data_IF_406458309267
#
_entry.id   IF_406458309267
#
_cell.length_a   1.000
_cell.length_b   1.000
_cell.length_c   1.000
_cell.angle_alpha   90.00
_cell.angle_beta   90.00
_cell.angle_gamma   90.00
#
_symmetry.space_group_name_H-M   'P 1'
#
loop_
_entity.id
_entity.type
_entity.pdbx_description
1 polymer ?
#
# COMPACT_ATOMS: atom_id res chain seq x y z
N UNK A 1 -0.97 34.05 62.89
CA UNK A 1 -0.35 33.63 61.42
C UNK A 1 0.27 31.84 61.29
N UNK A 2 0.82 31.81 61.87
CA UNK A 2 1.57 30.32 61.73
C UNK A 2 0.46 29.42 61.31
N UNK A 3 -0.82 29.36 62.58
CA UNK A 3 -1.63 28.44 62.22
C UNK A 3 -2.34 28.44 61.01
N UNK A 4 -2.84 29.57 60.42
CA UNK A 4 -3.42 29.92 59.09
C UNK A 4 -2.27 29.22 58.11
N UNK A 5 -0.92 29.36 57.94
CA UNK A 5 -0.23 29.09 57.16
C UNK A 5 0.30 27.23 57.14
N UNK A 6 -0.55 26.56 58.28
CA UNK A 6 -0.33 25.74 58.28
C UNK A 6 -1.70 25.05 57.82
N UNK A 7 -2.74 25.22 57.85
CA UNK A 7 -3.85 25.35 56.98
C UNK A 7 -3.87 25.40 55.98
N UNK A 8 -3.35 26.15 55.31
CA UNK A 8 -3.58 26.43 53.61
C UNK A 8 -1.89 26.27 53.19
N UNK A 9 -1.11 25.63 53.91
CA UNK A 9 0.27 24.72 53.31
C UNK A 9 0.09 23.44 52.05
N UNK A 10 -1.10 22.69 52.05
CA UNK A 10 -1.22 21.91 51.02
C UNK A 10 -1.52 22.75 50.14
N UNK A 11 -2.78 23.64 50.08
CA UNK A 11 -3.13 24.38 48.86
C UNK A 11 -2.28 25.58 48.73
N UNK A 12 -1.16 26.03 49.00
CA UNK A 12 -0.03 26.97 48.59
C UNK A 12 0.93 25.56 48.04
N UNK A 13 1.52 24.47 48.17
CA UNK A 13 1.90 23.41 47.64
C UNK A 13 1.46 23.56 45.91
N UNK A 14 0.44 22.92 46.32
CA UNK A 14 -0.51 22.76 44.97
C UNK A 14 -0.30 23.61 43.77
N UNK A 15 -0.43 25.04 44.18
CA UNK A 15 -0.59 26.37 43.37
C UNK A 15 1.05 26.03 42.62
N UNK A 16 2.15 25.97 43.76
CA UNK A 16 3.85 26.17 43.33
C UNK A 16 3.85 25.10 42.36
N UNK A 17 3.30 24.29 42.75
CA UNK A 17 3.31 22.76 41.60
C UNK A 17 2.85 23.12 40.34
N UNK A 18 1.60 23.95 40.35
CA UNK A 18 0.76 24.13 39.16
C UNK A 18 1.96 25.25 37.92
N UNK A 19 2.51 26.21 39.15
CA UNK A 19 3.35 27.49 38.36
C UNK A 19 4.76 26.74 37.74
N UNK A 20 5.54 25.97 38.69
CA UNK A 20 6.57 25.00 38.48
C UNK A 20 6.31 24.20 37.04
N UNK A 21 5.39 23.64 36.72
CA UNK A 21 5.35 22.76 35.69
C UNK A 21 3.88 23.41 34.82
N UNK A 22 4.01 24.84 34.90
CA UNK A 22 2.62 24.82 33.97
C UNK A 22 2.62 24.50 32.56
N UNK A 23 3.82 24.86 32.05
CA UNK A 23 4.42 24.51 30.53
C UNK A 23 4.25 23.21 30.32
N UNK A 24 4.74 22.17 31.42
CA UNK A 24 4.31 20.89 31.32
C UNK A 24 2.90 20.02 31.05
N UNK A 25 2.34 21.01 32.17
CA UNK A 25 0.81 20.16 32.17
C UNK A 25 -0.05 21.31 30.67
N UNK A 26 0.79 22.25 30.37
CA UNK A 26 -0.15 22.76 28.98
C UNK A 26 0.56 22.02 28.20
N UNK A 27 1.48 21.22 28.02
CA UNK A 27 1.59 20.08 26.78
C UNK A 27 0.75 19.22 26.91
N UNK A 28 0.65 18.47 27.80
CA UNK A 28 0.02 16.87 28.43
C UNK A 28 -1.27 17.61 28.40
N UNK A 29 -1.93 19.21 28.65
CA UNK A 29 -3.61 18.94 28.19
C UNK A 29 -3.45 19.40 26.77
N UNK A 30 -2.77 20.07 25.80
CA UNK A 30 -2.46 20.00 24.58
C UNK A 30 -2.53 18.81 23.86
N UNK A 31 -1.79 17.59 24.44
CA UNK A 31 -1.53 16.43 24.02
C UNK A 31 -2.65 15.68 24.16
N UNK A 32 -3.58 15.87 25.23
CA UNK A 32 -4.77 15.06 25.82
C UNK A 32 -6.12 15.73 24.87
N UNK A 33 -5.84 17.18 24.86
CA UNK A 33 -7.11 17.81 23.64
C UNK A 33 -6.81 17.37 22.23
N UNK A 34 -5.85 16.97 21.75
CA UNK A 34 -5.65 15.94 20.52
C UNK A 34 -5.90 14.98 20.52
N UNK A 35 -5.58 14.18 21.35
CA UNK A 35 -5.67 12.67 21.63
C UNK A 35 -7.02 12.43 21.96
N UNK A 36 -8.00 13.22 22.98
CA UNK A 36 -8.87 12.72 24.03
C UNK A 36 -9.86 12.31 22.62
N UNK A 37 -10.42 11.55 23.00
CA UNK A 37 -11.54 10.98 21.95
C UNK A 37 -12.94 11.87 21.68
N UNK A 38 -13.25 12.84 20.57
CA UNK A 38 -13.81 13.89 20.39
C UNK A 38 -15.57 13.25 20.21
N UNK A 39 -15.83 12.31 20.55
CA UNK A 39 -17.56 11.64 20.52
C UNK A 39 -17.22 10.06 21.17
N UNK A 40 -18.24 9.37 21.16
CA UNK A 40 -18.84 8.36 21.56
C UNK A 40 -18.33 7.07 20.56
N UNK A 41 -18.54 7.78 19.38
CA UNK A 41 -17.82 6.64 17.98
C UNK A 41 -16.34 6.76 17.89
N UNK A 42 -15.98 7.36 18.94
CA UNK A 42 -14.39 7.18 18.55
C UNK A 42 -13.47 5.91 19.70
N UNK A 43 -14.66 5.48 20.69
CA UNK A 43 -14.79 4.85 21.62
C UNK A 43 -15.41 3.28 21.41
N UNK A 44 -16.27 3.06 20.45
CA UNK A 44 -16.64 2.22 19.63
C UNK A 44 -15.68 1.37 19.15
N UNK A 45 -15.30 0.23 19.10
CA UNK A 45 -14.55 -0.84 18.24
C UNK A 45 -15.23 -0.67 16.94
N UNK A 46 -14.12 -0.39 16.24
CA UNK A 46 -14.56 -0.29 14.35
C UNK A 46 -14.74 -1.99 14.21
N UNK A 47 -15.81 -1.85 12.83
CA UNK A 47 -16.07 -3.18 12.70
C UNK A 47 -15.88 -3.50 11.10
N UNK A 48 -15.20 -2.45 10.20
CA UNK A 48 -15.16 -2.88 9.31
C UNK A 48 -13.71 -2.12 8.69
N UNK A 49 -12.74 -2.74 8.40
CA UNK A 49 -11.14 -2.49 7.79
C UNK A 49 -11.16 -2.07 6.49
N UNK A 50 -10.60 -0.46 6.38
CA UNK A 50 -9.78 0.43 5.27
C UNK A 50 -8.46 0.02 5.21
N UNK A 51 -8.11 -0.41 4.37
CA UNK A 51 -6.48 -0.66 4.02
C UNK A 51 -6.02 0.02 2.67
N UNK A 52 -4.99 0.82 2.43
CA UNK A 52 -4.65 1.58 1.42
C UNK A 52 -3.33 0.50 0.52
N UNK A 53 -3.47 0.73 -0.17
CA UNK A 53 -1.77 -0.06 -0.85
C UNK A 53 -1.84 1.02 -2.08
N UNK A 54 -1.41 2.00 -1.95
CA UNK A 54 -1.17 3.36 -2.84
C UNK A 54 0.72 3.16 -3.27
N UNK A 55 0.84 3.93 -4.40
CA UNK A 55 2.10 3.86 -5.30
C UNK A 55 2.71 2.69 -5.62
N UNK A 56 4.14 2.31 -5.90
CA UNK A 56 4.79 1.50 -6.50
C UNK A 56 4.70 0.16 -5.67
N UNK A 57 5.11 -1.14 -5.51
CA UNK A 57 5.21 -2.16 -4.98
C UNK A 57 6.63 -2.83 -4.52
N UNK A 58 7.32 -2.04 -3.24
CA UNK A 58 8.33 -2.46 -3.14
C UNK A 58 8.77 -3.25 -1.58
N UNK A 59 7.80 -2.42 -0.97
CA UNK A 59 7.75 -3.14 0.72
C UNK A 59 6.26 -3.62 0.69
N UNK A 60 5.84 -4.20 1.43
CA UNK A 60 4.29 -4.60 1.60
C UNK A 60 4.06 -5.19 3.06
N UNK A 61 5.30 -5.01 4.06
CA UNK A 61 5.28 -5.85 5.29
C UNK A 61 3.94 -5.06 6.24
N UNK A 62 3.67 -3.93 6.17
CA UNK A 62 2.85 -3.16 6.92
C UNK A 62 1.14 -3.50 6.60
N UNK A 63 1.47 -3.55 5.25
CA UNK A 63 0.05 -3.75 4.24
C UNK A 63 -0.57 -5.12 4.86
N UNK A 64 0.25 -6.34 4.79
CA UNK A 64 0.42 -7.49 5.03
C UNK A 64 -0.32 -8.12 6.67
N UNK A 65 0.95 -7.10 7.55
CA UNK A 65 0.31 -6.78 8.97
C UNK A 65 -1.46 -6.35 8.96
N UNK A 66 -1.93 -5.30 8.21
CA UNK A 66 -2.67 -4.75 8.59
C UNK A 66 -3.86 -5.49 7.60
N UNK A 67 -4.11 -6.85 6.79
CA UNK A 67 -4.42 -7.14 6.36
C UNK A 67 -4.90 -8.75 7.57
N UNK A 68 -3.50 -9.14 8.17
CA UNK A 68 -3.73 -10.34 8.53
C UNK A 68 -4.14 -10.23 10.51
N UNK A 69 -3.90 -8.87 10.72
CA UNK A 69 -4.67 -8.34 11.88
C UNK A 69 -5.78 -7.73 11.71
N UNK A 70 -6.20 -7.40 10.94
CA UNK A 70 -7.60 -7.03 10.30
C UNK A 70 -8.42 -8.34 10.70
N UNK A 71 -7.87 -9.79 9.60
CA UNK A 71 -8.28 -10.75 9.65
C UNK A 71 -8.66 -11.93 11.29
N UNK A 72 -7.84 -11.53 11.87
CA UNK A 72 -7.30 -12.02 13.57
C UNK A 72 -8.63 -11.39 14.58
N UNK A 73 -8.45 -9.56 14.01
CA UNK A 73 -9.90 -9.14 15.12
C UNK A 73 -11.04 -9.51 14.69
N UNK A 74 -11.95 -9.73 16.01
CA UNK A 74 -12.96 -10.48 16.46
C UNK A 74 -13.83 -9.45 16.41
N UNK A 75 -13.61 -8.02 15.91
CA UNK A 75 -14.75 -7.06 16.31
C UNK A 75 -14.60 -6.54 14.56
N UNK A 76 -13.39 -7.00 13.56
CA UNK A 76 -13.75 -6.78 12.30
C UNK A 76 -14.46 -7.82 11.36
N UNK A 77 -15.68 -7.49 10.88
CA UNK A 77 -16.29 -8.25 9.66
C UNK A 77 -16.05 -8.31 8.61
N UNK A 78 -15.17 -7.43 8.05
CA UNK A 78 -14.93 -7.79 6.82
C UNK A 78 -13.57 -6.24 6.01
N UNK A 79 -13.00 -6.03 5.33
CA UNK A 79 -12.02 -5.98 5.04
C UNK A 79 -12.18 -5.04 3.41
N UNK A 80 -11.88 -3.94 3.20
CA UNK A 80 -11.67 -2.86 1.88
C UNK A 80 -10.28 -2.74 1.22
N UNK A 81 -9.71 -3.33 0.38
CA UNK A 81 -8.25 -3.03 0.27
C UNK A 81 -8.50 -2.30 -0.78
N UNK A 82 -8.16 -0.76 -0.65
CA UNK A 82 -8.17 0.21 -1.47
C UNK A 82 -6.84 0.40 -2.41
N UNK A 83 -6.75 0.06 -3.83
CA UNK A 83 -5.55 0.24 -4.99
C UNK A 83 -5.52 1.32 -5.47
N UNK A 84 -4.36 1.96 -5.66
CA UNK A 84 -3.87 3.25 -6.52
C UNK A 84 -2.55 2.82 -6.42
N UNK A 85 -2.72 2.23 -7.53
CA UNK A 85 -1.04 1.47 -8.16
C UNK A 85 -0.26 0.98 -8.80
N UNK A 86 0.47 1.29 -10.19
CA UNK A 86 1.11 1.07 -11.52
C UNK A 86 1.63 -0.44 -11.14
N UNK A 87 1.69 -1.48 -9.81
CA UNK A 87 2.30 -2.25 -9.50
C UNK A 87 3.80 -2.36 -8.98
N UNK A 88 4.71 -3.09 -9.15
CA UNK A 88 6.15 -3.35 -8.76
C UNK A 88 6.73 -4.74 -8.81
N UNK A 89 7.88 -5.22 -8.13
CA UNK A 89 7.78 -5.90 -7.39
C UNK A 89 6.90 -7.46 -7.24
N UNK A 90 7.32 -8.25 -7.79
CA UNK A 90 6.62 -9.40 -8.09
C UNK A 90 6.09 -10.44 -6.52
N UNK A 91 7.36 -10.64 -5.95
CA UNK A 91 7.58 -11.50 -4.71
C UNK A 91 6.61 -10.60 -3.90
N UNK A 92 6.79 -8.83 -2.96
CA UNK A 92 5.79 -8.29 -2.39
C UNK A 92 4.55 -8.33 -2.71
N UNK A 93 3.99 -8.29 -4.34
CA UNK A 93 2.97 -8.48 -4.83
C UNK A 93 1.73 -9.72 -4.75
N UNK A 94 2.90 -10.96 -4.71
CA UNK A 94 2.65 -12.00 -4.06
C UNK A 94 2.21 -12.34 -3.14
N UNK A 95 2.63 -11.72 -1.63
CA UNK A 95 2.77 -11.71 0.10
C UNK A 95 1.34 -11.14 0.05
N UNK A 96 1.06 -9.77 -0.74
CA UNK A 96 -0.43 -9.13 -0.67
C UNK A 96 -1.27 -10.48 -0.90
N UNK A 97 -1.46 -10.74 -2.20
CA UNK A 97 -2.27 -11.77 -3.10
C UNK A 97 -2.61 -12.77 -1.40
N UNK A 98 -1.63 -13.53 -1.33
CA UNK A 98 -1.66 -14.85 -0.30
C UNK A 98 -2.26 -14.37 1.06
N UNK A 99 -1.84 -13.12 1.64
CA UNK A 99 -2.62 -12.30 2.70
C UNK A 99 -3.83 -12.15 2.22
N UNK A 100 -4.15 -11.69 1.12
CA UNK A 100 -6.20 -11.91 0.86
C UNK A 100 -7.14 -13.44 1.25
N UNK A 101 -5.93 -13.94 0.64
CA UNK A 101 -6.17 -15.20 0.56
C UNK A 101 -6.78 -16.11 1.65
N UNK A 102 -5.55 -15.44 2.75
CA UNK A 102 -6.19 -16.36 3.51
C UNK A 102 -7.10 -15.33 4.56
N UNK A 103 -7.16 -13.97 4.01
CA UNK A 103 -8.47 -12.68 4.91
C UNK A 103 -9.96 -13.48 4.55
N UNK A 104 -9.89 -13.75 3.27
CA UNK A 104 -10.92 -14.35 2.54
C UNK A 104 -11.65 -15.24 3.36
N UNK A 105 -10.88 -16.40 3.92
CA UNK A 105 -11.09 -17.56 4.33
C UNK A 105 -12.20 -17.43 5.97
N UNK A 106 -11.59 -16.06 6.17
CA UNK A 106 -12.42 -15.68 7.49
C UNK A 106 -13.51 -14.77 7.67
N UNK A 107 -13.06 -14.00 6.40
CA UNK A 107 -14.30 -12.28 6.45
C UNK A 107 -14.36 -11.98 4.95
N UNK A 108 -15.26 -11.54 4.16
CA UNK A 108 -15.13 -10.38 3.60
C UNK A 108 -14.30 -9.82 3.17
N UNK A 109 -13.49 -9.62 1.74
CA UNK A 109 -12.47 -9.00 1.05
C UNK A 109 -12.94 -8.32 0.13
N UNK A 110 -12.87 -7.25 -0.02
CA UNK A 110 -12.87 -6.64 -1.56
C UNK A 110 -11.77 -5.54 -1.80
N UNK A 111 -11.67 -5.84 -2.86
CA UNK A 111 -11.01 -4.98 -3.56
C UNK A 111 -11.33 -3.74 -4.14
N UNK A 112 -10.73 -2.24 -4.07
CA UNK A 112 -11.44 -1.37 -4.61
C UNK A 112 -10.17 -0.58 -5.52
N UNK A 113 -10.27 -0.57 -7.10
CA UNK A 113 -9.39 0.39 -7.84
C UNK A 113 -9.76 1.34 -8.10
N UNK A 114 -9.34 2.69 -7.03
CA UNK A 114 -9.11 3.65 -7.14
C UNK A 114 -8.60 4.87 -7.99
N UNK A 115 -7.50 4.42 -8.43
CA UNK A 115 -7.04 4.79 -9.58
C UNK A 115 -6.12 4.13 -10.44
N UNK A 116 -5.10 3.23 -10.71
CA UNK A 116 -4.70 2.35 -11.09
C UNK A 116 -4.91 1.45 -10.20
N UNK A 117 -4.85 -0.11 -11.20
CA UNK A 117 -5.06 -1.75 -10.64
C UNK A 117 -4.29 -2.14 -11.43
N UNK A 118 -2.63 -2.54 -12.08
CA UNK A 118 -2.33 -2.70 -12.99
C UNK A 118 -0.86 -3.56 -12.36
N UNK A 119 -0.24 -4.78 -13.34
CA UNK A 119 0.72 -5.03 -13.08
C UNK A 119 0.61 -6.10 -11.47
N UNK A 120 1.90 -5.78 -10.66
CA UNK A 120 1.62 -6.51 -9.02
C UNK A 120 0.74 -5.87 -8.63
N UNK A 121 0.29 -5.02 -8.85
CA UNK A 121 -1.12 -4.46 -7.75
C UNK A 121 -2.74 -5.37 -8.35
N UNK A 122 -2.54 -5.89 -9.63
CA UNK A 122 -3.60 -6.25 -9.76
C UNK A 122 -3.02 -8.00 -9.24
N UNK A 123 -2.14 -8.43 -9.16
CA UNK A 123 -1.50 -9.51 -8.88
C UNK A 123 -2.01 -9.47 -7.43
N UNK A 124 -1.85 -8.72 -6.79
CA UNK A 124 -2.05 -8.80 -5.21
C UNK A 124 -3.51 -8.42 -4.89
N UNK A 125 -4.41 -8.41 -6.23
CA UNK A 125 -5.65 -8.83 -5.47
C UNK A 125 -6.70 -9.49 -5.91
N UNK A 126 -6.32 -10.33 -7.10
CA UNK A 126 -6.85 -11.86 -7.62
C UNK A 126 -7.23 -12.40 -6.86
N UNK A 127 -6.98 -12.68 -5.48
CA UNK A 127 -7.65 -13.97 -4.43
C UNK A 127 -8.90 -13.17 -3.62
N UNK A 128 -9.27 -11.60 -3.85
CA UNK A 128 -10.35 -11.05 -3.47
C UNK A 128 -11.71 -11.71 -3.48
N UNK A 129 -12.80 -11.59 -2.81
CA UNK A 129 -14.19 -11.83 -2.99
C UNK A 129 -14.71 -11.10 -4.46
N UNK A 130 -14.23 -9.72 -4.10
CA UNK A 130 -14.85 -9.12 -5.14
C UNK A 130 -13.38 -7.88 -5.82
N UNK A 131 -13.70 -7.82 -6.75
CA UNK A 131 -13.08 -6.47 -7.29
C UNK A 131 -13.70 -5.89 -7.81
N UNK A 132 -13.91 -4.54 -7.41
CA UNK A 132 -15.05 -3.02 -7.99
C UNK A 132 -14.13 -2.02 -8.35
N UNK A 133 -14.24 -1.37 -9.49
CA UNK A 133 -13.11 -0.15 -9.94
C UNK A 133 -14.11 0.85 -10.52
N UNK A 134 -13.40 2.02 -9.86
CA UNK A 134 -13.93 3.51 -10.24
C UNK A 134 -14.01 3.61 -12.03
N UNK A 135 -14.93 4.08 -12.32
CA UNK A 135 -15.31 4.25 -14.03
C UNK A 135 -14.01 5.02 -14.76
N UNK A 136 -12.91 5.76 -13.91
CA UNK A 136 -11.91 6.23 -14.60
C UNK A 136 -10.43 5.58 -14.13
N UNK A 137 -11.35 3.82 -13.28
CA UNK A 137 -9.02 3.30 -12.94
C UNK A 137 -9.19 2.76 -14.26
N UNK A 138 -7.96 2.92 -14.26
CA UNK A 138 -7.00 1.75 -15.23
C UNK A 138 -6.74 0.68 -14.42
N UNK A 139 -6.89 -0.57 -15.14
CA UNK A 139 -7.22 -1.89 -14.40
C UNK A 139 -5.94 -3.00 -15.81
N UNK A 140 -5.58 -4.49 -15.28
CA UNK A 140 -5.17 -5.14 -16.33
C UNK A 140 -2.97 -4.61 -16.13
N UNK A 141 -2.44 -4.35 -16.62
CA UNK A 141 -0.85 -4.74 -17.10
C UNK A 141 -0.68 -5.81 -16.56
N UNK A 142 -1.10 -7.02 -16.96
CA UNK A 142 -0.79 -8.29 -16.58
C UNK A 142 0.09 -8.71 -17.17
N UNK A 143 1.45 -8.62 -17.01
CA UNK A 143 2.98 -8.72 -17.72
C UNK A 143 4.23 -8.76 -16.33
N UNK A 144 5.47 -8.91 -17.01
CA UNK A 144 6.00 -9.22 -16.43
C UNK A 144 7.49 -8.23 -17.56
N UNK A 145 8.25 -7.29 -16.71
CA UNK A 145 9.19 -6.61 -17.48
C UNK A 145 10.43 -6.88 -16.74
N UNK A 146 11.80 -7.07 -17.47
CA UNK A 146 12.90 -6.74 -16.40
C UNK A 146 13.96 -5.50 -17.70
N UNK A 147 14.22 -4.74 -17.39
CA UNK A 147 14.86 -3.28 -17.94
C UNK A 147 16.22 -3.13 -17.23
N UNK A 148 17.04 -2.77 -18.30
CA UNK A 148 18.74 -2.40 -18.23
C UNK A 148 18.98 -1.64 -19.50
N UNK A 149 19.57 -0.47 -18.65
CA UNK A 149 20.09 0.65 -19.97
C UNK A 149 21.78 0.04 -19.98
N UNK A 150 22.25 0.03 -21.33
CA UNK A 150 23.48 0.28 -21.79
C UNK A 150 23.96 1.46 -22.11
N UNK A 151 24.95 1.97 -20.77
CA UNK A 151 25.74 2.86 -20.64
C UNK A 151 27.08 2.93 -21.07
N UNK A 152 27.49 2.05 -21.78
CA UNK A 152 28.91 1.66 -22.37
C UNK A 152 29.02 2.80 -23.20
N UNK A 153 28.40 3.58 -23.93
CA UNK A 153 28.74 5.02 -24.75
C UNK A 153 29.49 5.77 -24.33
N UNK A 154 28.63 6.17 -23.05
CA UNK A 154 28.73 7.59 -22.08
C UNK A 154 29.50 7.35 -21.49
N UNK A 155 30.18 6.14 -21.12
CA UNK A 155 31.41 5.27 -20.12
C UNK A 155 32.53 5.79 -21.24
N UNK A 156 32.40 5.07 -22.26
CA UNK A 156 33.59 5.59 -23.47
C UNK A 156 34.02 6.89 -23.49
N UNK A 157 33.24 7.70 -23.40
CA UNK A 157 33.42 9.17 -23.52
C UNK A 157 33.79 10.06 -23.19
N UNK A 158 33.66 9.63 -21.39
CA UNK A 158 34.31 10.16 -20.03
C UNK A 158 35.44 9.10 -20.09
N UNK A 159 36.02 7.98 -20.70
CA UNK A 159 36.98 7.44 -20.27
C UNK A 159 37.01 6.30 -19.06
N UNK A 160 35.73 5.64 -18.60
CA UNK A 160 35.55 4.87 -17.82
C UNK A 160 35.73 3.33 -18.21
N UNK A 161 36.50 2.74 -17.94
CA UNK A 161 36.80 1.32 -18.07
C UNK A 161 36.37 0.59 -17.60
N UNK A 162 35.82 -0.93 -17.91
CA UNK A 162 35.27 -1.38 -16.62
C UNK A 162 36.07 -2.76 -17.03
N UNK A 163 36.40 -3.60 -15.74
CA UNK A 163 37.21 -4.60 -15.52
C UNK A 163 36.50 -5.35 -14.45
N UNK A 164 36.38 -6.82 -14.99
CA UNK A 164 35.53 -7.69 -14.03
C UNK A 164 36.42 -9.05 -13.78
N UNK A 165 36.40 -9.64 -12.84
CA UNK A 165 36.65 -11.07 -12.73
C UNK A 165 35.71 -11.76 -11.96
N UNK A 166 35.12 -12.57 -12.32
CA UNK A 166 33.85 -13.87 -11.88
C UNK A 166 33.94 -14.76 -12.03
N UNK A 167 33.29 -15.82 -11.13
CA UNK A 167 33.10 -16.85 -11.12
C UNK A 167 31.54 -17.06 -11.54
N UNK A 168 31.08 -18.26 -12.89
CA UNK A 168 30.29 -18.64 -13.51
C UNK A 168 29.71 -17.90 -14.80
N UNK A 169 29.15 -18.43 -15.54
CA UNK A 169 28.71 -17.82 -16.58
C UNK A 169 28.06 -16.83 -16.81
N UNK A 170 27.01 -16.58 -16.11
CA UNK A 170 25.72 -15.91 -15.96
C UNK A 170 26.07 -14.77 -14.65
N UNK A 171 27.03 -14.38 -14.17
CA UNK A 171 27.15 -13.37 -13.08
C UNK A 171 27.39 -12.38 -13.60
N UNK A 172 27.74 -11.91 -14.88
CA UNK A 172 27.24 -10.56 -15.41
C UNK A 172 26.25 -10.61 -16.37
N UNK A 173 24.87 -11.63 -16.06
CA UNK A 173 23.90 -10.91 -16.87
C UNK A 173 23.27 -9.87 -16.14
N UNK A 174 22.33 -9.11 -17.20
CA UNK A 174 22.32 -7.76 -16.59
C UNK A 174 23.18 -6.44 -16.25
N UNK A 175 24.17 -6.74 -17.22
CA UNK A 175 25.35 -5.63 -16.80
C UNK A 175 25.13 -4.68 -17.45
N UNK A 176 25.63 -3.35 -17.24
CA UNK A 176 24.93 -2.07 -17.62
C UNK A 176 26.51 -1.44 -18.92
N UNK A 177 27.71 -1.82 -18.04
CA UNK A 177 29.24 -1.45 -18.65
C UNK A 177 29.39 -1.66 -20.56
N UNK A 178 28.12 -2.78 -20.97
CA UNK A 178 28.04 -3.16 -22.60
C UNK A 178 26.91 -4.05 -22.75
N UNK A 179 26.51 -3.90 -24.33
CA UNK A 179 25.48 -4.76 -24.60
C UNK A 179 25.26 -6.42 -23.89
N UNK A 180 24.13 -6.68 -23.57
CA UNK A 180 23.61 -7.77 -23.50
C UNK A 180 24.03 -8.92 -24.48
N UNK A 181 24.19 -9.91 -24.12
CA UNK A 181 24.74 -11.00 -25.47
C UNK A 181 23.18 -12.12 -25.53
N UNK A 182 23.08 -12.69 -26.78
CA UNK A 182 21.90 -13.41 -26.67
C UNK A 182 21.72 -14.65 -25.53
N UNK A 183 23.07 -15.22 -25.51
CA UNK A 183 22.55 -16.22 -24.23
C UNK A 183 21.96 -15.65 -22.86
N UNK A 184 22.76 -14.24 -22.82
CA UNK A 184 22.53 -13.79 -21.23
C UNK A 184 20.82 -12.55 -21.21
N UNK A 185 20.26 -12.81 -22.56
CA UNK A 185 18.69 -12.11 -23.11
C UNK A 185 18.31 -13.58 -22.88
N UNK A 186 18.46 -15.03 -23.24
CA UNK A 186 17.80 -16.18 -22.87
C UNK A 186 17.79 -16.48 -21.43
N UNK A 187 19.11 -16.28 -21.07
CA UNK A 187 18.58 -16.99 -19.25
C UNK A 187 17.49 -16.08 -18.95
N UNK A 188 17.96 -14.22 -19.34
CA UNK A 188 16.62 -13.37 -18.19
C UNK A 188 15.52 -13.64 -18.91
N UNK A 189 15.12 -14.53 -20.13
CA UNK A 189 13.81 -14.68 -21.02
C UNK A 189 13.23 -15.90 -20.15
N UNK A 190 14.18 -16.90 -19.85
CA UNK A 190 13.37 -17.77 -19.26
C UNK A 190 13.25 -17.31 -17.73
N UNK A 191 13.33 -16.33 -17.01
CA UNK A 191 13.20 -15.91 -15.83
C UNK A 191 11.48 -15.43 -15.89
N UNK A 192 11.73 -14.59 -16.64
CA UNK A 192 10.39 -13.45 -17.13
C UNK A 192 9.10 -14.51 -17.91
N UNK A 193 9.22 -15.57 -18.45
CA UNK A 193 8.75 -16.07 -19.56
C UNK A 193 7.97 -17.15 -18.03
N UNK A 194 8.76 -17.78 -17.49
CA UNK A 194 8.44 -18.24 -16.06
C UNK A 194 7.45 -17.62 -15.15
N UNK A 195 7.59 -16.20 -14.85
CA UNK A 195 6.85 -15.79 -14.09
C UNK A 195 5.87 -14.79 -14.36
N UNK A 196 5.71 -14.54 -15.85
CA UNK A 196 4.73 -14.26 -16.99
C UNK A 196 3.64 -15.79 -16.67
N UNK A 197 4.07 -17.00 -16.76
CA UNK A 197 3.06 -18.14 -16.88
C UNK A 197 2.65 -18.04 -15.24
N UNK A 198 3.16 -18.30 -14.21
CA UNK A 198 2.73 -17.89 -13.03
C UNK A 198 1.74 -17.33 -13.21
N UNK A 199 2.24 -15.64 -13.24
CA UNK A 199 1.23 -14.63 -13.01
C UNK A 199 -0.27 -14.78 -13.85
N UNK A 200 -0.23 -15.21 -15.03
CA UNK A 200 -1.05 -15.65 -16.13
C UNK A 200 -2.20 -16.64 -15.51
N UNK A 201 -1.41 -17.80 -14.52
CA UNK A 201 -2.09 -18.84 -14.24
C UNK A 201 -2.97 -18.78 -13.15
N UNK A 202 -2.32 -17.59 -12.39
CA UNK A 202 -2.72 -17.50 -10.56
C UNK A 202 -3.96 -16.50 -11.11
N UNK A 203 -3.79 -15.32 -11.97
CA UNK A 203 -5.05 -14.83 -12.60
C UNK A 203 -6.22 -15.57 -13.09
N UNK A 204 -6.25 -16.58 -14.07
CA UNK A 204 -7.09 -17.41 -14.53
C UNK A 204 -7.55 -18.28 -13.27
N UNK A 205 -6.75 -18.82 -12.51
CA UNK A 205 -7.23 -19.42 -10.92
C UNK A 205 -8.13 -18.20 -10.20
N UNK A 206 -7.89 -16.96 -9.82
CA UNK A 206 -8.25 -16.56 -9.21
C UNK A 206 -9.75 -15.81 -9.74
N UNK A 207 -9.98 -15.80 -10.98
CA UNK A 207 -10.86 -15.02 -11.62
C UNK A 207 -11.90 -15.94 -12.47
N UNK A 208 -11.38 -17.47 -12.76
CA UNK A 208 -12.55 -18.39 -12.97
C UNK A 208 -12.09 -17.77 -14.75
N UNK A 209 -10.91 -17.62 -15.23
CA UNK A 209 -10.97 -17.34 -16.84
C UNK A 209 -10.39 -18.45 -17.62
N UNK A 210 -10.48 -18.50 -18.13
CA UNK A 210 -10.01 -19.95 -19.55
C UNK A 210 -8.48 -19.01 -19.55
N UNK A 211 -7.33 -19.83 -19.12
CA UNK A 211 -5.93 -19.87 -19.70
C UNK A 211 -5.37 -19.76 -20.85
N UNK A 212 -6.41 -20.65 -21.74
CA UNK A 212 -6.09 -21.08 -23.16
C UNK A 212 -6.45 -19.52 -23.72
N UNK A 213 -7.78 -18.42 -23.38
CA UNK A 213 -7.90 -17.25 -23.69
C UNK A 213 -6.80 -16.12 -23.57
N UNK A 214 -5.49 -16.62 -22.52
CA UNK A 214 -4.74 -15.91 -22.29
C UNK A 214 -5.07 -14.16 -22.21
N UNK A 215 -4.31 -14.49 -23.91
CA UNK A 215 -4.24 -12.61 -24.65
C UNK A 215 -5.37 -12.10 -24.67
N UNK A 216 -6.55 -12.79 -24.51
CA UNK A 216 -7.57 -11.30 -24.39
C UNK A 216 -7.66 -10.77 -22.96
N UNK A 217 -7.03 -11.17 -21.91
CA UNK A 217 -7.02 -10.80 -20.57
C UNK A 217 -5.52 -10.21 -19.94
N UNK A 218 -4.29 -10.48 -20.77
CA UNK A 218 -3.08 -11.29 -20.39
C UNK A 218 -2.30 -9.46 -21.53
N UNK A 219 -0.91 -10.55 -21.38
CA UNK A 219 -0.32 -9.69 -22.58
C UNK A 219 -0.23 -8.26 -22.21
N UNK A 220 0.00 -7.85 -20.99
CA UNK A 220 0.51 -6.32 -20.83
C UNK A 220 -0.65 -5.26 -21.13
N UNK A 221 -1.96 -5.70 -21.63
CA UNK A 221 -3.00 -5.06 -21.93
C UNK A 221 -3.61 -4.20 -20.98
N UNK A 222 -3.74 -2.90 -20.99
CA UNK A 222 -4.44 -2.05 -19.83
C UNK A 222 -5.64 -1.62 -20.25
N UNK A 223 -6.74 -1.71 -19.46
CA UNK A 223 -8.31 -1.55 -19.99
C UNK A 223 -8.65 -0.55 -18.45
N UNK A 224 -9.54 0.43 -19.37
CA UNK A 224 -10.52 0.87 -18.72
C UNK A 224 -11.35 0.04 -17.97
N UNK A 225 -11.85 0.24 -17.08
CA UNK A 225 -12.99 -0.43 -16.22
C UNK A 225 -14.17 -1.32 -16.92
N UNK A 226 -14.69 -0.22 -17.94
CA UNK A 226 -15.40 -1.24 -18.36
C UNK A 226 -14.84 -2.24 -19.48
N UNK A 227 -13.81 -1.65 -19.96
CA UNK A 227 -13.02 -3.45 -20.85
C UNK A 227 -12.51 -4.42 -19.61
N UNK A 228 -12.38 -4.19 -18.45
CA UNK A 228 -11.58 -4.84 -17.33
C UNK A 228 -12.98 -5.42 -17.25
N UNK A 229 -14.10 -5.23 -17.47
CA UNK A 229 -15.28 -6.17 -16.81
C UNK A 229 -15.41 -7.07 -17.74
N UNK A 230 -15.49 -6.56 -19.18
CA UNK A 230 -15.91 -7.27 -20.21
C UNK A 230 -14.99 -8.37 -20.13
N UNK A 231 -13.79 -8.06 -19.97
CA UNK A 231 -12.46 -9.91 -20.30
C UNK A 231 -12.68 -10.31 -18.83
N UNK A 232 -13.56 -10.24 -17.45
CA UNK A 232 -13.46 -10.88 -16.76
C UNK A 232 -12.64 -10.50 -15.48
N UNK A 233 -11.84 -9.19 -15.59
CA UNK A 233 -10.75 -9.09 -14.57
C UNK A 233 -10.95 -7.84 -13.51
N UNK A 234 -12.48 -7.70 -13.48
CA UNK A 234 -13.57 -6.82 -12.21
C UNK A 234 -14.63 -7.35 -12.53
N UNK A 235 -15.62 -7.28 -11.39
CA UNK A 235 -16.56 -7.88 -10.58
C UNK A 235 -17.84 -6.53 -10.98
N UNK A 236 -17.48 -5.65 -10.56
CA UNK A 236 -18.34 -4.58 -11.20
C UNK A 236 -17.80 -2.93 -11.41
N UNK A 237 -18.12 -2.01 -11.59
CA UNK A 237 -17.96 -0.89 -11.70
C UNK A 237 -18.82 0.06 -10.55
N UNK A 238 -18.01 0.72 -9.88
CA UNK A 238 -18.90 1.69 -8.91
C UNK A 238 -17.62 2.51 -8.05
N UNK A 239 -17.98 3.64 -7.94
CA UNK A 239 -17.42 4.69 -6.73
C UNK A 239 -16.74 4.08 -5.20
N UNK A 240 -16.35 4.48 -4.79
CA UNK A 240 -15.76 4.14 -2.91
C UNK A 240 -17.17 3.84 -1.88
N UNK A 241 -18.08 4.64 -2.25
CA UNK A 241 -19.46 4.14 -1.73
C UNK A 241 -20.07 3.21 -1.69
N UNK A 242 -20.07 2.51 -3.33
CA UNK A 242 -19.75 1.13 -3.82
C UNK A 242 -19.86 0.23 -3.14
N UNK A 243 -18.05 0.42 -2.99
CA UNK A 243 -17.83 -0.65 -2.39
C UNK A 243 -17.13 -0.98 -0.90
N UNK A 244 -17.49 -0.05 -0.17
CA UNK A 244 -18.07 -0.18 1.28
C UNK A 244 -19.42 -0.57 1.51
N UNK A 245 -20.08 -0.30 1.07
CA UNK A 245 -21.32 -0.75 0.96
C UNK A 245 -21.90 -2.34 0.54
N UNK A 246 -20.66 -2.87 -0.39
CA UNK A 246 -20.45 -3.76 -0.78
C UNK A 246 -19.67 -4.67 0.50
N UNK A 247 -19.20 -3.90 1.11
CA UNK A 247 -18.30 -4.88 2.55
C UNK A 247 -19.40 -5.38 3.52
N UNK A 248 -19.52 -3.79 3.74
CA UNK A 248 -21.03 -3.96 4.52
C UNK A 248 -21.92 -5.55 4.42
N UNK A 249 -23.09 -5.38 3.38
CA UNK A 249 -23.52 -6.29 2.95
C UNK A 249 -22.65 -7.86 2.62
N UNK A 250 -21.83 -7.80 2.40
CA UNK A 250 -21.01 -9.03 2.75
C UNK A 250 -20.77 -9.72 4.09
N UNK A 251 -20.77 -8.97 4.90
CA UNK A 251 -20.49 -8.71 5.90
C UNK A 251 -21.31 -9.15 7.36
N UNK A 252 -22.42 -8.39 6.49
CA UNK A 252 -24.19 -8.22 7.68
C UNK A 252 -24.09 -7.89 8.50
N UNK A 253 -23.19 -5.94 8.18
CA UNK A 253 -22.89 -5.10 9.18
C UNK A 253 -24.15 -4.41 8.73
N UNK A 254 -24.98 -3.66 9.79
CA UNK A 254 -25.64 -2.54 9.67
C UNK A 254 -25.60 -1.14 9.52
N UNK A 255 -24.73 -1.00 10.62
CA UNK A 255 -24.37 0.09 11.22
C UNK A 255 -22.14 0.40 10.59
N UNK A 256 -22.22 0.90 9.94
CA UNK A 256 -20.97 0.56 9.46
C UNK A 256 -19.60 1.62 10.05
N UNK A 257 -19.28 0.65 11.20
CA UNK A 257 -17.83 1.42 11.62
C UNK A 257 -16.56 1.18 11.51
N UNK A 258 -16.16 1.93 10.53
CA UNK A 258 -14.63 1.90 10.02
C UNK A 258 -13.91 2.45 10.61
N UNK A 259 -12.40 1.78 10.15
CA UNK A 259 -11.43 1.75 10.68
C UNK A 259 -10.83 3.57 10.08
N UNK A 260 -11.15 4.47 11.12
CA UNK A 260 -10.66 5.44 10.42
C UNK A 260 -8.92 5.71 10.65
N UNK A 261 -8.08 5.72 9.74
CA UNK A 261 -6.50 6.34 9.94
C UNK A 261 -6.39 7.09 11.25
N UNK A 262 -5.38 6.36 11.82
CA UNK A 262 -4.86 6.89 13.30
C UNK A 262 -4.81 8.58 12.95
N UNK A 263 -5.51 9.16 14.07
CA UNK A 263 -5.46 11.10 14.26
C UNK A 263 -3.45 11.13 14.29
N UNK A 264 -2.88 10.51 14.64
CA UNK A 264 -1.32 11.02 14.71
C UNK A 264 -0.71 10.49 13.52
N UNK A 265 -0.79 9.37 12.69
CA UNK A 265 -0.64 8.93 11.51
C UNK A 265 -1.14 10.35 10.57
N UNK A 266 -2.81 10.54 10.85
CA UNK A 266 -2.60 11.43 9.21
C UNK A 266 -2.26 13.06 9.92
N UNK A 267 -1.75 13.19 11.45
CA UNK A 267 -0.91 14.80 11.79
C UNK A 267 0.17 14.56 11.43
N UNK A 268 0.94 13.47 10.99
CA UNK A 268 2.50 13.00 11.54
C UNK A 268 2.64 13.40 9.53
N UNK A 269 1.39 12.53 9.08
CA UNK A 269 1.46 12.92 7.15
C UNK A 269 1.11 14.21 6.66
N UNK A 270 0.39 14.86 7.74
CA UNK A 270 0.46 16.70 7.11
C UNK A 270 1.43 17.25 7.73
N UNK A 271 1.80 17.19 8.75
CA UNK A 271 3.50 17.83 9.38
C UNK A 271 4.51 17.57 8.41
N UNK A 272 4.69 16.48 7.96
CA UNK A 272 5.55 15.51 7.01
C UNK A 272 5.42 16.30 5.45
N UNK A 273 4.12 16.29 4.74
CA UNK A 273 3.53 16.89 3.58
C UNK A 273 4.00 18.43 3.88
N UNK A 274 3.22 19.03 4.83
CA UNK A 274 3.62 21.11 5.04
C UNK A 274 4.97 21.15 5.06
N UNK A 275 5.94 20.05 6.04
CA UNK A 275 7.22 20.23 6.19
C UNK A 275 8.21 20.26 5.12
N UNK A 276 7.96 19.03 4.07
CA UNK A 276 8.44 18.78 2.72
C UNK A 276 8.16 20.00 1.76
N UNK A 277 7.01 20.41 1.59
CA UNK A 277 6.81 21.74 0.63
C UNK A 277 7.61 22.78 1.24
N UNK A 278 7.77 23.40 2.76
CA UNK A 278 7.98 24.59 3.53
C UNK A 278 9.80 23.80 3.30
N UNK A 279 10.70 23.06 3.55
CA UNK A 279 11.76 22.71 3.16
C UNK A 279 12.10 23.35 1.63
N UNK A 280 11.31 22.62 0.44
CA UNK A 280 11.40 22.97 -0.64
C UNK A 280 11.40 24.29 -1.32
N UNK A 281 10.30 24.88 -0.74
CA UNK A 281 10.28 26.45 -1.19
C UNK A 281 11.40 27.35 -0.15
N UNK A 282 11.38 27.04 0.68
CA UNK A 282 13.04 27.63 1.40
C UNK A 282 13.81 27.41 1.48
N UNK A 283 13.72 26.78 1.35
CA UNK A 283 15.71 25.79 1.33
C UNK A 283 15.26 24.60 0.32
N UNK A 284 15.87 24.77 -1.16
CA UNK A 284 15.50 23.88 -2.44
C UNK A 284 17.17 22.86 -2.58
N UNK A 285 18.16 23.73 -2.12
CA UNK A 285 19.69 23.02 -2.14
C UNK A 285 19.42 21.97 -1.10
N UNK A 286 19.15 21.83 0.06
CA UNK A 286 19.05 21.17 1.07
C UNK A 286 18.34 19.82 0.27
N UNK A 287 18.01 19.38 -0.47
CA UNK A 287 17.28 17.96 -1.37
C UNK A 287 18.21 17.73 -2.33
N UNK A 288 18.65 18.66 -2.79
CA UNK A 288 19.16 18.24 -3.91
C UNK A 288 20.49 18.14 -3.90
N UNK A 289 20.55 16.98 -2.83
CA UNK A 289 22.36 16.22 -3.40
C UNK A 289 21.65 14.73 -3.33
#
# INVERSE_FOLDING_TARGET
>A
MQFIKKIFSPFLAIIKFIQEHFKAMLFLLIVFLIFAPKSEEDLKPHNLEQIYLVGPIMEVSEVVNQIDEAASNRFVKGILLNIDSPGGAVAPSIEVAYALKRAKEKKPVVVYANGTLASGSYYASIWANEIIANPGSMVGSIGVVMQGADVSGLMSKIGIKSQSIQAGKYKKVGTVDREWTNYEKDELNKVIQGTYDLFTADVANGRGLDIKNRDTFANAHIFTAEQAKKVGLIDSIGVEYDAKNRVAQLSGVTEQLWNKEDKFDKLIKKLSAQAAVTIHTYFPTLIIR
#
